data_IF_385714703457
#
_entry.id   IF_385714703457
#
_cell.length_a   1.000
_cell.length_b   1.000
_cell.length_c   1.000
_cell.angle_alpha   90.00
_cell.angle_beta   90.00
_cell.angle_gamma   90.00
#
_symmetry.space_group_name_H-M   'P 1'
#
loop_
_entity.id
_entity.type
_entity.pdbx_description
1 polymer ?
#
# COMPACT_ATOMS: atom_id res chain seq x y z
N UNK A 1 -23.90 23.09 10.48
CA UNK A 1 -22.38 23.34 10.46
C UNK A 1 -21.94 25.12 10.95
N UNK A 2 -20.90 24.67 11.68
CA UNK A 2 -20.39 25.73 12.44
C UNK A 2 -19.44 26.80 11.35
N UNK A 3 -19.82 28.35 11.47
CA UNK A 3 -19.46 29.37 10.96
C UNK A 3 -18.34 29.48 10.69
N UNK A 4 -17.22 28.33 11.34
CA UNK A 4 -15.76 28.71 11.42
C UNK A 4 -15.34 27.49 10.75
N UNK A 5 -16.25 26.46 10.26
CA UNK A 5 -15.93 24.92 9.58
C UNK A 5 -15.09 25.26 8.39
N UNK A 6 -13.66 24.67 8.22
CA UNK A 6 -13.63 24.98 7.04
C UNK A 6 -13.15 23.49 5.98
N UNK A 7 -13.27 23.63 4.85
CA UNK A 7 -12.41 22.49 3.92
C UNK A 7 -11.46 21.38 4.64
N UNK A 8 -10.52 21.95 5.50
CA UNK A 8 -9.11 21.50 5.87
C UNK A 8 -9.14 20.63 6.95
N UNK A 9 -10.50 21.48 7.88
CA UNK A 9 -10.81 20.72 9.51
C UNK A 9 -11.55 19.51 8.50
N UNK A 10 -12.64 18.77 7.65
CA UNK A 10 -12.72 17.54 7.01
C UNK A 10 -11.71 16.57 7.05
N UNK A 11 -10.74 17.42 6.36
CA UNK A 11 -9.40 16.30 6.09
C UNK A 11 -8.77 15.80 6.99
N UNK A 12 -8.25 17.03 8.17
CA UNK A 12 -7.41 17.03 9.09
C UNK A 12 -8.31 15.44 10.04
N UNK A 13 -10.28 15.46 10.28
CA UNK A 13 -10.41 14.67 11.13
C UNK A 13 -10.57 13.93 9.93
N UNK A 14 -10.22 13.34 8.87
CA UNK A 14 -10.53 11.77 8.10
C UNK A 14 -9.27 11.11 8.18
N UNK A 15 -8.00 12.05 8.44
CA UNK A 15 -6.48 11.82 8.77
C UNK A 15 -6.41 10.95 10.55
N UNK A 16 -7.10 11.42 10.87
CA UNK A 16 -7.12 11.35 12.64
C UNK A 16 -7.85 10.32 12.47
N UNK A 17 -9.19 10.21 12.12
CA UNK A 17 -10.01 8.68 12.25
C UNK A 17 -9.30 7.87 11.56
N UNK A 18 -8.27 7.87 10.56
CA UNK A 18 -7.65 6.86 9.86
C UNK A 18 -6.61 6.13 11.11
N UNK A 19 -5.49 7.22 11.45
CA UNK A 19 -4.71 6.69 11.86
C UNK A 19 -4.75 6.68 13.56
N UNK A 20 -5.97 6.89 14.06
CA UNK A 20 -6.89 6.04 14.98
C UNK A 20 -7.06 4.67 15.37
N UNK A 21 -7.43 4.06 13.90
CA UNK A 21 -7.59 2.47 13.66
C UNK A 21 -5.80 2.04 13.64
N UNK A 22 -4.97 2.82 13.38
CA UNK A 22 -3.59 1.55 13.54
C UNK A 22 -3.16 1.91 14.97
N UNK A 23 -3.81 3.33 15.63
CA UNK A 23 -2.99 3.68 16.88
C UNK A 23 -4.00 2.94 17.99
N UNK A 24 -5.36 1.86 17.96
CA UNK A 24 -6.04 1.29 18.61
C UNK A 24 -5.68 0.20 18.43
N UNK A 25 -4.94 -0.64 16.98
CA UNK A 25 -4.64 -1.72 17.22
C UNK A 25 -3.53 -2.13 17.63
N UNK A 26 -2.34 -0.99 17.92
CA UNK A 26 -1.11 -0.87 18.51
C UNK A 26 -1.26 -1.27 20.22
N UNK A 27 -2.34 -0.69 20.29
CA UNK A 27 -2.50 -0.37 21.73
C UNK A 27 -2.79 -1.44 22.55
N UNK A 28 -3.76 -2.52 21.59
CA UNK A 28 -4.12 -3.64 21.73
C UNK A 28 -3.12 -5.30 22.10
N UNK A 29 -2.19 -5.03 20.83
CA UNK A 29 -1.32 -5.84 20.86
C UNK A 29 -0.23 -5.76 21.49
N UNK A 30 0.34 -7.11 21.96
CA UNK A 30 1.43 -7.34 22.80
C UNK A 30 2.48 -7.98 22.00
N UNK A 31 3.77 -7.84 22.07
CA UNK A 31 4.77 -8.00 21.54
C UNK A 31 4.83 -9.81 20.83
N UNK A 32 4.58 -10.00 22.42
CA UNK A 32 4.52 -11.96 22.21
C UNK A 32 3.17 -12.43 22.05
N UNK A 33 2.34 -11.75 21.25
CA UNK A 33 1.47 -12.39 20.68
C UNK A 33 1.38 -12.17 18.85
N UNK A 34 3.03 -11.38 19.25
CA UNK A 34 2.79 -11.16 17.35
C UNK A 34 4.17 -12.23 16.97
N UNK A 35 4.85 -12.77 18.08
CA UNK A 35 6.16 -13.59 18.04
C UNK A 35 5.19 -15.30 17.95
N UNK A 36 3.97 -15.67 18.05
CA UNK A 36 3.02 -16.66 18.64
C UNK A 36 3.36 -17.45 16.89
N UNK A 37 3.50 -18.84 17.28
CA UNK A 37 3.50 -19.50 15.97
C UNK A 37 3.05 -20.36 16.21
N UNK A 38 1.47 -20.91 15.57
CA UNK A 38 0.96 -19.94 14.43
C UNK A 38 0.10 -19.00 15.08
N UNK A 39 0.25 -17.59 14.59
CA UNK A 39 -0.89 -16.49 14.91
C UNK A 39 -1.80 -16.91 15.99
N UNK A 40 -2.56 -16.50 17.32
CA UNK A 40 -3.69 -16.83 17.80
C UNK A 40 -5.07 -16.40 17.17
N UNK A 41 -5.91 -17.06 17.11
CA UNK A 41 -7.00 -16.48 16.58
C UNK A 41 -7.43 -15.08 16.91
N UNK A 42 -7.42 -14.89 18.05
CA UNK A 42 -7.77 -13.56 18.83
C UNK A 42 -7.10 -12.35 17.92
N UNK A 43 -5.40 -12.62 17.69
CA UNK A 43 -4.63 -11.65 16.67
C UNK A 43 -4.87 -11.67 15.53
N UNK A 44 -5.35 -12.45 14.69
CA UNK A 44 -5.96 -13.19 13.41
C UNK A 44 -7.91 -12.05 13.48
N UNK A 45 -8.25 -12.57 14.24
CA UNK A 45 -9.59 -11.28 14.58
C UNK A 45 -9.26 -9.74 14.53
N UNK A 46 -8.47 -9.77 15.16
CA UNK A 46 -7.76 -8.11 15.81
C UNK A 46 -7.29 -7.34 14.05
N UNK A 47 -6.57 -7.89 13.20
CA UNK A 47 -5.67 -7.87 12.28
C UNK A 47 -6.95 -7.61 11.31
N UNK A 48 -8.00 -8.77 10.96
CA UNK A 48 -8.93 -8.48 10.26
C UNK A 48 -9.53 -7.98 10.28
N UNK A 49 -10.10 -7.15 11.78
CA UNK A 49 -11.18 -6.33 12.13
C UNK A 49 -10.99 -4.97 11.80
N UNK A 50 -9.13 -4.65 11.93
CA UNK A 50 -8.32 -3.42 11.88
C UNK A 50 -8.20 -3.14 9.90
N UNK A 51 -8.12 -4.31 9.63
CA UNK A 51 -7.93 -4.19 8.17
C UNK A 51 -9.00 -3.86 7.19
N UNK A 52 -10.33 -4.22 7.97
CA UNK A 52 -11.75 -4.36 7.60
C UNK A 52 -12.27 -2.44 7.88
N UNK A 53 -11.79 -2.17 9.07
CA UNK A 53 -11.99 -1.01 9.17
C UNK A 53 -11.65 0.35 8.54
N UNK A 54 -10.10 0.16 8.37
CA UNK A 54 -9.43 1.27 6.87
C UNK A 54 -10.54 0.75 5.57
N UNK A 55 -10.61 -0.08 5.21
CA UNK A 55 -11.34 -0.64 4.11
C UNK A 55 -12.76 0.49 4.60
N UNK A 56 -13.55 0.18 5.38
CA UNK A 56 -14.44 0.69 6.15
C UNK A 56 -14.53 2.76 5.72
N UNK A 57 -13.20 2.70 6.14
CA UNK A 57 -12.88 4.28 6.85
C UNK A 57 -12.72 4.90 5.50
N UNK A 58 -11.66 4.21 4.38
CA UNK A 58 -11.66 4.81 2.92
C UNK A 58 -12.60 4.89 1.58
N UNK A 59 -13.96 4.32 2.15
CA UNK A 59 -15.08 3.98 1.21
C UNK A 59 -16.04 4.88 1.75
N UNK A 60 -16.28 5.93 3.07
CA UNK A 60 -16.35 6.55 3.50
C UNK A 60 -16.25 8.19 3.57
N UNK A 61 -14.70 8.36 3.25
CA UNK A 61 -14.39 8.93 3.01
C UNK A 61 -14.76 9.51 1.50
N UNK A 62 -14.41 8.64 0.54
CA UNK A 62 -14.19 8.97 -1.23
C UNK A 62 -16.13 8.88 -1.01
N UNK A 63 -16.63 8.84 -0.49
CA UNK A 63 -18.23 8.79 -0.67
C UNK A 63 -19.16 9.63 -0.04
N UNK A 64 -18.83 9.87 1.15
CA UNK A 64 -19.69 10.57 2.00
C UNK A 64 -19.17 12.29 2.47
N UNK A 65 -17.75 12.72 1.82
CA UNK A 65 -16.81 13.90 1.38
C UNK A 65 -17.28 14.55 0.40
N UNK A 66 -17.63 15.95 0.50
CA UNK A 66 -17.87 16.57 -0.52
C UNK A 66 -16.34 16.57 -1.57
N UNK A 67 -16.92 16.80 -2.88
CA UNK A 67 -15.79 16.66 -4.11
C UNK A 67 -14.20 17.69 -3.81
N UNK A 68 -15.25 19.17 -3.19
CA UNK A 68 -14.41 20.18 -2.96
C UNK A 68 -12.95 19.71 -2.27
N UNK A 69 -13.24 19.18 -1.03
CA UNK A 69 -12.43 18.90 -0.23
C UNK A 69 -11.56 17.90 -0.39
N UNK A 70 -11.66 17.10 -1.87
CA UNK A 70 -10.64 16.74 -2.40
C UNK A 70 -9.59 17.47 -3.73
N UNK A 71 -9.21 18.61 -2.80
CA UNK A 71 -8.72 20.23 -3.30
C UNK A 71 -7.91 19.99 -4.88
N UNK A 72 -7.87 19.11 -5.62
CA UNK A 72 -6.87 18.97 -6.56
C UNK A 72 -8.18 19.03 -8.18
N UNK A 73 -7.04 19.48 -8.89
CA UNK A 73 -7.92 19.80 -10.73
C UNK A 73 -7.91 18.34 -11.29
N UNK A 74 -7.29 17.83 -11.32
CA UNK A 74 -6.53 16.41 -11.89
C UNK A 74 -6.80 15.59 -10.89
N UNK A 75 -7.17 13.92 -11.85
CA UNK A 75 -7.38 12.65 -11.08
C UNK A 75 -6.93 12.27 -10.18
N UNK A 76 -5.55 12.46 -10.38
CA UNK A 76 -4.07 11.77 -9.87
C UNK A 76 -4.30 12.44 -8.55
N UNK A 77 -4.29 13.60 -8.13
CA UNK A 77 -4.26 13.91 -6.48
C UNK A 77 -5.86 14.08 -5.96
N UNK A 78 -6.89 13.52 -6.65
CA UNK A 78 -8.01 12.95 -5.83
C UNK A 78 -7.82 11.89 -4.82
N UNK A 79 -6.47 11.23 -5.33
CA UNK A 79 -6.24 10.30 -4.45
C UNK A 79 -5.16 10.13 -3.43
N UNK A 80 -5.21 11.74 -2.46
CA UNK A 80 -4.33 11.87 -1.88
C UNK A 80 -4.94 10.78 -0.50
N UNK A 81 -5.83 9.92 -0.20
CA UNK A 81 -6.07 9.67 0.59
C UNK A 81 -5.64 8.17 0.44
N UNK A 82 -5.37 7.49 -0.94
CA UNK A 82 -4.76 5.91 -1.08
C UNK A 82 -3.85 6.29 -0.45
N UNK A 83 -2.21 6.64 -0.48
CA UNK A 83 -1.24 6.58 -0.06
C UNK A 83 -1.29 6.47 1.15
N UNK A 84 -2.26 7.66 2.29
CA UNK A 84 -2.67 6.36 3.98
C UNK A 84 -3.05 5.21 3.91
N UNK A 85 -4.08 5.28 3.23
CA UNK A 85 -5.20 4.34 3.23
C UNK A 85 -4.20 3.00 2.61
N UNK A 86 -3.24 2.95 1.82
CA UNK A 86 -2.22 1.75 1.69
C UNK A 86 -1.22 1.91 2.28
N UNK A 87 -0.99 3.12 3.36
CA UNK A 87 0.63 2.85 3.81
C UNK A 87 -0.74 2.01 6.01
N UNK A 88 -1.50 2.62 5.84
CA UNK A 88 -2.19 2.27 7.10
C UNK A 88 -2.61 0.60 6.72
N UNK A 89 -2.91 0.02 5.73
CA UNK A 89 -3.00 -1.37 5.38
C UNK A 89 -1.39 -2.15 5.58
N UNK A 90 -0.83 -1.47 4.84
CA UNK A 90 1.32 -1.71 5.10
C UNK A 90 1.22 -1.86 6.78
N UNK A 91 0.82 -0.97 7.33
CA UNK A 91 1.33 -0.78 8.74
C UNK A 91 0.25 -2.24 9.42
N UNK A 92 -0.87 -2.28 9.44
CA UNK A 92 -1.28 -3.03 10.20
C UNK A 92 -0.92 -4.47 9.98
N UNK A 93 -1.41 -5.48 8.39
CA UNK A 93 -0.74 -6.49 7.89
C UNK A 93 0.45 -6.71 7.91
N UNK A 94 1.77 -5.65 8.07
CA UNK A 94 2.73 -5.72 7.95
C UNK A 94 3.08 -5.83 9.35
N UNK A 95 2.52 -6.05 10.38
CA UNK A 95 2.99 -6.73 11.73
C UNK A 95 3.11 -8.26 12.07
N UNK A 96 1.96 -8.82 10.90
CA UNK A 96 2.15 -10.10 10.65
C UNK A 96 3.51 -10.97 10.18
N UNK A 97 4.54 -9.95 9.73
CA UNK A 97 5.90 -10.20 9.83
C UNK A 97 6.94 -10.55 11.29
N UNK A 98 6.56 -10.12 12.05
CA UNK A 98 7.01 -9.90 12.62
C UNK A 98 7.27 -10.93 14.32
N UNK A 99 8.40 -11.59 14.41
CA UNK A 99 8.36 -13.10 14.65
C UNK A 99 8.37 -14.37 13.88
N UNK A 100 8.41 -14.10 12.60
CA UNK A 100 8.86 -14.99 11.38
C UNK A 100 10.47 -15.00 11.17
N UNK A 101 10.95 -15.94 11.17
CA UNK A 101 12.48 -16.79 11.38
C UNK A 101 12.55 -16.93 10.37
N UNK A 102 12.01 -18.03 9.23
CA UNK A 102 12.40 -18.77 8.32
C UNK A 102 11.03 -18.52 7.46
N UNK A 103 11.42 -19.40 6.05
CA UNK A 103 10.09 -19.76 5.11
C UNK A 103 9.55 -20.86 5.71
N UNK A 104 9.68 -21.88 6.40
CA UNK A 104 9.22 -22.64 7.03
C UNK A 104 8.08 -22.35 8.07
N UNK A 105 8.54 -21.64 8.82
CA UNK A 105 6.91 -20.86 9.64
C UNK A 105 6.63 -20.48 9.28
N UNK A 106 6.08 -19.86 8.07
CA UNK A 106 5.14 -19.13 7.36
C UNK A 106 4.51 -20.19 6.77
N UNK A 107 4.88 -21.83 6.15
CA UNK A 107 4.73 -22.61 5.95
C UNK A 107 3.00 -23.13 6.66
N UNK A 108 3.27 -22.83 8.01
CA UNK A 108 2.63 -23.56 8.86
C UNK A 108 1.87 -22.52 9.66
N UNK A 109 1.52 -21.46 9.23
CA UNK A 109 0.67 -20.24 9.26
C UNK A 109 -0.06 -19.31 8.38
N UNK A 110 -1.28 -20.04 7.96
CA UNK A 110 -1.91 -19.58 6.29
C UNK A 110 -2.17 -18.22 6.53
N UNK A 111 -2.68 -17.70 8.04
CA UNK A 111 -3.85 -16.78 8.78
C UNK A 111 -2.27 -15.22 8.21
N UNK A 112 -1.18 -15.56 8.73
CA UNK A 112 0.10 -14.93 8.11
C UNK A 112 0.37 -15.12 6.87
N UNK A 113 0.39 -15.77 6.18
CA UNK A 113 0.86 -15.66 4.94
C UNK A 113 0.04 -14.14 4.26
N UNK A 114 -1.45 -14.59 4.27
CA UNK A 114 -2.36 -13.55 3.75
C UNK A 114 -2.37 -12.35 4.62
N UNK A 115 -2.10 -12.25 5.80
CA UNK A 115 -1.60 -10.51 5.98
C UNK A 115 -0.22 -9.94 5.28
N UNK A 116 0.69 -10.90 5.35
CA UNK A 116 1.90 -10.48 4.65
C UNK A 116 1.91 -10.07 2.88
N UNK A 117 0.86 -11.08 2.39
CA UNK A 117 0.32 -10.71 0.75
C UNK A 117 -0.23 -9.33 0.69
N UNK A 118 -1.04 -9.43 1.84
CA UNK A 118 -1.92 -8.18 1.83
C UNK A 118 -0.99 -7.07 1.99
N UNK A 119 0.19 -6.71 2.82
CA UNK A 119 1.17 -5.31 3.34
C UNK A 119 1.79 -5.23 1.92
N UNK A 120 2.43 -6.13 1.41
CA UNK A 120 2.73 -6.39 0.13
C UNK A 120 2.13 -6.15 -0.84
N UNK A 121 1.02 -6.35 -1.13
CA UNK A 121 0.29 -5.32 -2.29
C UNK A 121 -0.47 -4.22 -2.05
N UNK A 122 0.03 -3.68 -0.60
CA UNK A 122 -0.18 -2.06 -0.30
C UNK A 122 1.22 -1.73 -0.18
N UNK A 123 2.66 -2.45 -0.05
CA UNK A 123 3.64 -1.74 -0.74
C UNK A 123 3.34 -1.70 -2.15
N UNK A 124 3.10 -2.56 -2.66
CA UNK A 124 3.37 -2.48 -4.10
C UNK A 124 2.29 -0.97 -4.35
N UNK A 125 1.40 -0.76 -4.10
CA UNK A 125 0.13 0.44 -4.12
C UNK A 125 0.72 1.55 -3.78
N UNK A 126 1.69 1.64 -2.73
CA UNK A 126 2.20 2.51 -2.41
C UNK A 126 3.61 3.26 -3.44
N UNK A 127 4.17 2.26 -4.37
CA UNK A 127 5.45 2.41 -4.91
C UNK A 127 4.37 3.04 -6.50
N UNK A 128 3.53 2.22 -6.74
CA UNK A 128 2.98 2.61 -8.18
C UNK A 128 2.21 3.79 -8.11
N UNK A 129 1.74 3.93 -6.95
CA UNK A 129 0.81 5.78 -6.97
C UNK A 129 1.34 6.82 -7.21
N UNK A 130 2.83 6.68 -6.48
CA UNK A 130 4.16 7.53 -6.78
C UNK A 130 5.00 7.73 -8.30
N UNK A 131 5.01 6.62 -8.36
CA UNK A 131 5.96 6.28 -9.87
C UNK A 131 4.61 6.57 -10.97
N UNK A 132 3.67 6.78 -10.91
CA UNK A 132 2.34 7.24 -12.03
C UNK A 132 2.13 8.45 -11.98
N UNK A 133 2.36 9.14 -10.66
CA UNK A 133 1.91 10.72 -10.89
C UNK A 133 3.05 11.58 -11.24
N UNK A 134 2.90 11.96 -12.16
CA UNK A 134 4.68 12.79 -12.89
C UNK A 134 4.43 14.17 -12.10
N UNK A 135 3.43 14.80 -11.76
CA UNK A 135 3.99 15.96 -10.21
C UNK A 135 4.75 15.56 -9.58
N UNK A 136 4.20 13.87 -8.82
CA UNK A 136 5.19 13.83 -7.62
C UNK A 136 6.66 13.36 -8.28
N UNK A 137 6.56 12.65 -9.33
CA UNK A 137 8.27 12.44 -9.66
C UNK A 137 9.15 13.51 -10.47
N UNK A 138 8.12 14.29 -10.69
CA UNK A 138 9.12 15.88 -10.60
C UNK A 138 9.48 16.62 -9.47
N UNK A 139 8.65 16.21 -8.60
CA UNK A 139 8.54 17.48 -7.03
C UNK A 139 9.33 16.33 -6.27
N UNK A 140 9.82 14.95 -6.52
CA UNK A 140 10.60 14.00 -5.95
C UNK A 140 12.25 14.82 -5.38
N UNK A 141 12.83 15.49 -6.00
CA UNK A 141 14.10 16.43 -5.64
C UNK A 141 13.74 16.79 -4.25
N UNK A 142 12.82 17.61 -4.42
CA UNK A 142 12.87 18.86 -3.30
C UNK A 142 11.87 18.17 -2.36
N UNK A 143 10.76 17.37 -2.42
CA UNK A 143 9.87 16.72 -0.91
C UNK A 143 10.74 15.34 -0.70
N UNK A 144 11.59 14.85 -1.25
CA UNK A 144 12.39 13.17 -0.53
C UNK A 144 12.39 13.19 0.97
N UNK A 145 12.54 14.67 1.53
CA UNK A 145 12.93 14.49 3.44
C UNK A 145 11.23 14.49 3.69
N UNK A 146 10.26 14.87 2.77
CA UNK A 146 9.16 14.97 3.79
C UNK A 146 7.90 13.63 2.90
N UNK A 147 7.77 13.49 1.95
CA UNK A 147 7.14 12.40 1.12
C UNK A 147 7.57 11.34 1.05
N UNK A 148 8.77 10.73 1.13
CA UNK A 148 9.48 9.96 0.53
C UNK A 148 9.40 8.41 2.05
N UNK A 149 8.67 8.77 2.80
CA UNK A 149 9.16 8.39 4.10
C UNK A 149 7.92 6.56 4.12
N UNK A 150 6.82 7.34 3.33
CA UNK A 150 5.94 6.12 3.15
C UNK A 150 6.55 5.08 2.41
N UNK A 151 7.23 5.67 0.94
CA UNK A 151 7.97 4.56 -0.23
C UNK A 151 8.69 3.91 0.63
N UNK A 152 9.84 4.32 1.48
CA UNK A 152 10.87 4.25 1.91
C UNK A 152 10.50 2.38 2.74
N UNK A 153 9.58 2.90 3.61
CA UNK A 153 8.81 1.86 4.90
C UNK A 153 8.24 0.73 3.35
N UNK A 154 7.60 1.29 2.44
CA UNK A 154 7.30 0.19 1.56
C UNK A 154 8.51 -0.72 0.45
N UNK A 155 9.15 0.08 0.69
CA UNK A 155 10.77 -0.81 -0.06
C UNK A 155 11.70 -1.62 1.32
N UNK A 156 11.41 -0.99 2.32
CA UNK A 156 12.22 -1.57 3.59
C UNK A 156 11.31 -3.00 3.68
N UNK A 157 10.07 -2.88 3.63
CA UNK A 157 8.83 -3.95 3.90
C UNK A 157 9.09 -5.49 3.10
N UNK A 158 9.07 -4.99 1.76
CA UNK A 158 9.25 -6.05 0.21
C UNK A 158 10.62 -6.75 0.75
N UNK A 159 11.80 -6.05 1.00
CA UNK A 159 12.89 -6.40 1.01
C UNK A 159 12.75 -7.14 2.63
N UNK A 160 12.40 -6.93 3.05
CA UNK A 160 12.43 -7.96 4.19
C UNK A 160 11.53 -9.20 4.24
N UNK A 161 10.53 -9.13 3.71
CA UNK A 161 9.24 -9.94 3.73
C UNK A 161 9.77 -11.13 2.40
N UNK A 162 9.91 -10.42 1.25
CA UNK A 162 10.14 -11.58 0.57
C UNK A 162 11.18 -12.63 0.61
N UNK A 163 12.44 -12.70 1.09
CA UNK A 163 13.08 -13.84 1.53
C UNK A 163 12.67 -14.56 2.08
N UNK A 164 11.53 -14.23 2.68
CA UNK A 164 10.97 -14.90 3.95
C UNK A 164 9.59 -15.73 3.20
N UNK A 165 8.43 -15.00 2.32
CA UNK A 165 7.69 -14.95 1.60
C UNK A 165 7.68 -15.20 0.46
N UNK A 166 9.02 -15.65 -0.50
CA UNK A 166 8.66 -15.73 -1.92
C UNK A 166 7.92 -17.23 -2.35
N UNK A 167 7.60 -18.07 -1.62
CA UNK A 167 6.94 -19.50 -2.14
C UNK A 167 5.72 -18.88 -2.09
N UNK A 168 5.06 -18.07 -1.85
CA UNK A 168 3.64 -17.75 -1.69
C UNK A 168 3.21 -16.31 -2.17
N UNK A 169 4.05 -15.79 -2.55
CA UNK A 169 4.01 -14.48 -3.42
C UNK A 169 4.91 -14.03 -5.10
N UNK A 170 4.14 -13.18 -5.61
CA UNK A 170 4.78 -13.02 -6.75
C UNK A 170 6.09 -11.83 -6.53
N UNK A 171 7.27 -12.66 -6.56
CA UNK A 171 8.90 -11.87 -6.24
C UNK A 171 8.94 -11.12 -7.44
N UNK A 172 8.68 -11.70 -8.80
CA UNK A 172 8.89 -10.66 -10.17
C UNK A 172 8.25 -9.28 -10.02
N UNK A 173 6.67 -9.19 -9.51
CA UNK A 173 6.12 -8.54 -9.40
C UNK A 173 6.57 -7.12 -7.96
N UNK A 174 7.54 -7.90 -7.41
CA UNK A 174 7.29 -7.16 -5.77
C UNK A 174 9.06 -6.31 -6.13
N UNK A 175 9.66 -6.92 -7.21
CA UNK A 175 10.93 -6.66 -6.96
C UNK A 175 11.27 -5.56 -8.32
N UNK A 176 9.81 -5.71 -9.32
CA UNK A 176 9.93 -4.27 -10.68
C UNK A 176 9.05 -3.09 -9.73
N UNK A 177 8.27 -3.53 -9.00
CA UNK A 177 8.08 -1.67 -8.29
C UNK A 177 9.02 -1.39 -7.40
N UNK A 178 10.04 -2.17 -7.06
CA UNK A 178 11.18 -1.33 -6.26
C UNK A 178 12.29 -1.22 -7.46
N UNK A 179 12.52 -2.00 -8.91
CA UNK A 179 12.75 -1.11 -9.45
C UNK A 179 12.28 0.16 -9.70
N UNK A 180 10.93 0.39 -10.31
CA UNK A 180 10.35 1.93 -10.05
C UNK A 180 10.94 2.56 -9.73
N UNK A 181 10.88 2.26 -7.79
CA UNK A 181 11.25 3.20 -6.79
C UNK A 181 12.49 3.72 -7.16
N UNK A 182 13.92 2.57 -7.14
CA UNK A 182 14.48 3.11 -7.89
C UNK A 182 14.87 4.46 -8.84
N UNK A 183 13.94 4.15 -9.87
CA UNK A 183 13.86 4.67 -11.20
C UNK A 183 13.48 6.73 -10.55
N UNK A 184 12.69 6.31 -9.69
CA UNK A 184 12.35 7.80 -8.73
C UNK A 184 13.73 8.33 -8.14
N UNK A 185 14.14 7.19 -7.38
CA UNK A 185 15.14 8.07 -6.59
C UNK A 185 16.18 8.37 -7.51
N UNK A 186 16.27 7.86 -9.05
CA UNK A 186 17.23 8.26 -9.93
C UNK A 186 16.63 10.00 -10.22
N UNK A 187 15.40 10.01 -10.97
CA UNK A 187 15.32 11.34 -11.46
C UNK A 187 15.27 12.15 -10.31
N UNK A 188 14.75 12.18 -9.10
CA UNK A 188 14.94 13.03 -7.78
C UNK A 188 16.09 13.17 -7.52
N UNK A 189 17.66 12.82 -8.64
CA UNK A 189 19.02 12.73 -8.04
C UNK A 189 19.74 12.48 -7.07
N UNK A 190 18.65 11.24 -6.33
CA UNK A 190 19.69 10.68 -5.51
C UNK A 190 19.71 9.20 -6.03
N UNK A 191 21.24 9.34 -6.79
CA UNK A 191 21.79 8.03 -7.36
C UNK A 191 22.14 7.36 -5.90
N UNK A 192 23.01 7.16 -5.30
CA UNK A 192 23.16 6.69 -4.49
C UNK A 192 22.59 5.67 -4.05
N UNK A 193 21.15 5.97 -3.28
CA UNK A 193 19.54 5.42 -3.41
C UNK A 193 19.34 4.33 -4.59
N UNK A 194 19.01 4.83 -5.78
CA UNK A 194 18.82 4.01 -6.64
C UNK A 194 19.31 3.14 -7.24
N UNK A 195 21.29 2.93 -6.39
CA UNK A 195 22.01 2.18 -6.82
C UNK A 195 21.79 1.15 -5.61
N UNK A 196 21.91 1.59 -4.35
CA UNK A 196 21.37 0.99 -3.51
C UNK A 196 20.29 -0.27 -3.62
N UNK A 197 18.96 0.27 -3.99
CA UNK A 197 17.75 -0.17 -4.35
C UNK A 197 18.16 -1.41 -5.39
N UNK A 198 19.14 -1.34 -6.65
CA UNK A 198 19.36 -1.95 -7.97
C UNK A 198 20.31 -3.14 -7.22
N UNK A 199 21.06 -2.96 -6.51
CA UNK A 199 21.67 -4.02 -5.77
C UNK A 199 20.99 -4.85 -4.94
N UNK A 200 19.96 -4.47 -4.16
CA UNK A 200 18.77 -4.98 -3.01
C UNK A 200 18.17 -5.73 -4.08
N UNK A 201 17.48 -5.50 -5.43
CA UNK A 201 16.56 -6.16 -6.11
C UNK A 201 17.13 -7.60 -6.52
N UNK A 202 18.82 -7.17 -7.41
CA UNK A 202 19.56 -8.07 -7.59
C UNK A 202 19.99 -9.39 -6.65
N UNK A 203 20.19 -8.84 -5.61
CA UNK A 203 20.79 -9.24 -4.11
C UNK A 203 19.20 -10.62 -3.76
N UNK A 204 18.03 -9.84 -3.94
CA UNK A 204 16.72 -10.53 -3.29
C UNK A 204 16.17 -11.46 -4.90
N UNK A 205 16.46 -10.96 -5.87
CA UNK A 205 15.97 -12.00 -6.73
C UNK A 205 17.22 -13.08 -7.24
N UNK A 206 18.57 -13.54 -7.04
CA UNK A 206 18.93 -14.55 -6.88
C UNK A 206 18.41 -15.31 -5.38
N UNK A 207 18.47 -14.79 -4.21
CA UNK A 207 17.91 -15.27 -3.37
C UNK A 207 16.69 -16.36 -3.87
N UNK A 208 15.76 -15.41 -4.65
CA UNK A 208 14.02 -16.00 -4.41
C UNK A 208 14.29 -16.55 -5.98
N UNK A 209 15.04 -16.52 -6.70
CA UNK A 209 15.32 -17.24 -8.27
C UNK A 209 14.90 -16.78 -9.34
N UNK A 210 14.25 -15.31 -9.14
CA UNK A 210 13.48 -14.40 -9.57
C UNK A 210 14.61 -13.61 -10.90
N UNK A 211 14.35 -14.03 -11.99
CA UNK A 211 14.85 -13.13 -13.32
C UNK A 211 13.93 -12.01 -13.38
N UNK A 212 14.16 -10.60 -13.08
CA UNK A 212 13.62 -10.13 -13.78
C UNK A 212 14.63 -9.23 -15.07
N UNK A 213 13.47 -9.40 -16.39
CA UNK A 213 14.16 -8.87 -17.86
C UNK A 213 14.65 -6.87 -17.61
N UNK A 214 15.53 -6.97 -18.42
CA UNK A 214 15.50 -5.24 -18.35
C UNK A 214 14.18 -4.47 -18.97
N UNK A 215 13.64 -4.98 -19.57
CA UNK A 215 12.60 -4.77 -20.31
C UNK A 215 11.23 -4.65 -19.36
N UNK A 216 11.21 -5.32 -18.26
CA UNK A 216 10.06 -5.25 -16.97
C UNK A 216 9.87 -4.13 -16.25
N UNK A 217 10.21 -2.79 -16.74
CA UNK A 217 9.70 -1.31 -16.11
C UNK A 217 8.67 -1.34 -16.99
N UNK A 218 8.17 -1.34 -18.16
CA UNK A 218 6.74 -1.33 -18.68
C UNK A 218 5.73 -1.69 -18.69
N UNK A 219 5.77 -3.23 -18.00
CA UNK A 219 4.83 -3.89 -17.57
C UNK A 219 4.98 -4.72 -16.65
N UNK A 220 4.98 -4.93 -15.27
CA UNK A 220 5.06 -6.06 -14.83
C UNK A 220 3.59 -7.13 -14.48
N UNK A 221 3.84 -8.36 -15.30
CA UNK A 221 2.64 -8.99 -15.74
C UNK A 221 1.75 -9.12 -14.56
N UNK A 222 0.54 -8.91 -15.51
CA UNK A 222 -0.79 -8.75 -14.62
C UNK A 222 -0.66 -7.25 -13.38
N UNK A 223 -0.85 -6.18 -14.51
CA UNK A 223 -0.91 -5.31 -14.20
C UNK A 223 -3.08 -5.34 -14.04
N UNK A 224 -3.23 -5.07 -12.72
CA UNK A 224 -4.52 -4.46 -12.52
C UNK A 224 -3.85 -3.39 -12.55
N UNK A 225 -4.40 -2.44 -13.58
CA UNK A 225 -3.97 -1.07 -13.63
C UNK A 225 -4.65 -0.59 -12.86
N UNK A 226 -4.42 0.84 -11.88
CA UNK A 226 -5.30 1.66 -11.33
C UNK A 226 -6.57 1.96 -11.32
N UNK A 227 -6.79 2.00 -12.77
CA UNK A 227 -8.30 2.21 -13.27
C UNK A 227 -8.99 0.40 -13.60
N UNK A 228 -8.44 -0.11 -12.93
CA UNK A 228 -8.81 -2.18 -12.97
C UNK A 228 -8.88 -1.91 -11.04
N UNK A 229 -7.99 -1.88 -10.56
CA UNK A 229 -7.72 -2.00 -9.05
C UNK A 229 -8.49 -1.36 -8.34
N UNK A 230 -9.24 -0.31 -9.11
CA UNK A 230 -10.51 0.30 -8.66
C UNK A 230 -11.34 0.04 -10.04
N UNK A 231 -12.89 -0.54 -9.52
CA UNK A 231 -13.77 -0.87 -11.14
C UNK A 231 -14.74 0.79 -10.82
N UNK A 232 -13.59 1.64 -11.31
CA UNK A 232 -13.91 2.89 -11.41
C UNK A 232 -13.81 2.79 -13.23
N UNK A 233 -15.05 2.24 -13.83
CA UNK A 233 -15.16 2.27 -15.10
C UNK A 233 -14.19 3.66 -15.94
N UNK A 234 -14.29 3.57 -16.81
CA UNK A 234 -13.92 4.76 -17.72
C UNK A 234 -15.16 5.56 -17.76
N UNK A 235 -15.76 6.29 -16.63
CA UNK A 235 -16.65 6.91 -16.67
C UNK A 235 -16.96 8.27 -17.13
N UNK A 236 -16.36 8.51 -18.07
CA UNK A 236 -16.10 9.36 -19.21
C UNK A 236 -17.61 9.78 -19.89
N UNK A 237 -18.48 8.76 -20.03
CA UNK A 237 -19.59 8.73 -20.81
C UNK A 237 -20.50 8.25 -20.09
N UNK A 238 -20.57 7.69 -19.44
CA UNK A 238 -21.87 6.96 -18.66
C UNK A 238 -22.74 7.01 -17.50
N UNK A 239 -21.82 7.91 -16.73
CA UNK A 239 -22.44 8.25 -15.29
C UNK A 239 -22.91 9.35 -14.85
N UNK A 240 -24.31 9.10 -14.38
CA UNK A 240 -25.39 10.38 -13.80
C UNK A 240 -25.07 10.55 -12.12
N UNK A 241 -24.68 11.92 -12.03
CA UNK A 241 -24.48 12.29 -10.51
C UNK A 241 -25.22 11.59 -9.12
N UNK A 242 -25.62 10.82 -9.36
CA UNK A 242 -26.47 10.20 -8.09
C UNK A 242 -26.12 8.83 -7.87
N UNK A 243 -25.13 8.01 -8.28
CA UNK A 243 -24.81 6.67 -8.02
C UNK A 243 -23.50 6.36 -7.31
N UNK A 244 -23.68 5.92 -6.08
CA UNK A 244 -22.40 5.37 -5.23
C UNK A 244 -21.61 4.35 -5.51
N UNK A 245 -20.03 5.10 -4.84
CA UNK A 245 -19.01 3.93 -5.27
C UNK A 245 -19.49 2.87 -4.73
N UNK A 246 -19.04 1.60 -5.68
CA UNK A 246 -18.63 0.61 -4.83
C UNK A 246 -17.85 -0.42 -4.02
N UNK A 247 -18.30 -0.74 -3.11
CA UNK A 247 -17.11 -1.49 -1.74
C UNK A 247 -16.26 -2.11 -2.52
N UNK A 248 -14.68 -2.16 -2.68
CA UNK A 248 -13.73 -3.15 -2.93
C UNK A 248 -14.09 -4.09 -2.03
N UNK A 249 -14.64 -5.53 -2.38
CA UNK A 249 -14.35 -6.60 -1.46
C UNK A 249 -15.44 -7.57 -1.92
N UNK A 250 -16.85 -7.03 -2.93
CA UNK A 250 -17.40 -7.85 -3.52
C UNK A 250 -17.21 -8.32 -4.81
N UNK A 251 -16.34 -9.40 -5.41
CA UNK A 251 -16.33 -10.75 -6.12
C UNK A 251 -17.83 -10.65 -6.23
N UNK A 252 -18.00 -10.82 -7.62
CA UNK A 252 -19.87 -11.56 -7.94
C UNK A 252 -19.73 -12.81 -7.70
N UNK A 253 -20.60 -13.12 -6.98
CA UNK A 253 -20.65 -15.07 -7.01
C UNK A 253 -21.70 -15.02 -8.29
N UNK A 254 -21.13 -15.29 -9.21
CA UNK A 254 -22.12 -16.40 -10.52
C UNK A 254 -21.36 -16.16 -11.36
#
# INVERSE_FOLDING_TARGET
MSPHHRPVDDRIRAYIKGFTITGDLKRQLKSSQLTAKPLLQEVVDLFTSSDELVDQWFHEINNNMHPLYQTFPERQDRNRLLMPFAFMKLYINGLALQGVGSAEDLSSDPARIEFIRRALDSASLIIQTQYESHEFRRSFYYTMDYFCTPTYYAISFIFKALPLAYNFVDSQRLLARVRQAAQMFQQGGSLDAANELRQGVDRIGALTQTVLSPESLENPGAEIPLNVLFDIPSFIDEMAWDDDFPTLGMFPSV
#
